data_IF_447626628381
#
_entry.id   IF_447626628381
#
_cell.length_a   1.000
_cell.length_b   1.000
_cell.length_c   1.000
_cell.angle_alpha   90.00
_cell.angle_beta   90.00
_cell.angle_gamma   90.00
#
_symmetry.space_group_name_H-M   'P 1'
#
loop_
_entity.id
_entity.type
_entity.pdbx_description
1 polymer ?
#
# COMPACT_ATOMS: atom_id res chain seq x y z
N UNK A 1 -67.27 13.71 28.76
CA UNK A 1 -66.95 12.35 28.90
C UNK A 1 -65.53 12.04 28.38
N UNK A 2 -64.55 11.49 29.17
CA UNK A 2 -63.12 10.83 29.02
C UNK A 2 -62.97 10.17 27.70
N UNK A 3 -61.45 10.86 26.96
CA UNK A 3 -60.77 9.52 26.26
C UNK A 3 -59.25 10.49 25.88
N UNK A 4 -58.96 10.19 26.60
CA UNK A 4 -57.27 9.86 26.17
C UNK A 4 -56.87 8.25 25.77
N UNK A 5 -56.07 7.99 25.16
CA UNK A 5 -54.64 8.36 24.50
C UNK A 5 -53.85 7.72 22.84
N UNK A 6 -52.96 8.47 23.10
CA UNK A 6 -51.48 7.46 22.88
C UNK A 6 -51.07 7.86 21.09
N UNK A 7 -49.94 7.91 21.41
CA UNK A 7 -48.75 7.69 19.94
C UNK A 7 -48.79 8.79 18.93
N UNK A 8 -47.64 9.41 18.85
CA UNK A 8 -46.52 9.76 17.56
C UNK A 8 -45.31 10.24 18.01
N UNK A 9 -45.05 9.50 17.26
CA UNK A 9 -43.45 9.60 16.83
C UNK A 9 -43.35 10.62 16.23
N UNK A 10 -42.23 11.65 16.09
CA UNK A 10 -40.84 12.24 15.25
C UNK A 10 -40.19 12.90 15.65
N UNK A 11 -38.64 12.18 15.46
CA UNK A 11 -37.57 13.40 14.78
C UNK A 11 -37.31 14.77 16.28
N UNK A 12 -36.22 15.03 16.19
CA UNK A 12 -35.10 15.69 15.85
C UNK A 12 -34.19 15.71 16.38
N UNK A 13 -32.52 16.07 15.93
CA UNK A 13 -31.14 15.76 16.08
C UNK A 13 -31.07 17.27 17.24
N UNK A 14 -29.61 16.49 17.44
CA UNK A 14 -28.73 18.19 18.43
C UNK A 14 -29.23 18.73 19.58
N UNK A 15 -28.06 18.74 20.69
CA UNK A 15 -27.13 20.43 19.68
C UNK A 15 -25.17 19.79 20.21
N UNK A 16 -24.67 20.49 19.18
CA UNK A 16 -23.42 20.79 19.40
C UNK A 16 -23.72 21.90 19.52
N UNK A 17 -22.98 21.84 21.11
CA UNK A 17 -21.98 23.84 21.73
C UNK A 17 -20.95 23.61 21.61
N UNK A 18 -20.70 24.94 20.41
CA UNK A 18 -19.43 25.59 20.98
C UNK A 18 -17.90 25.85 20.58
N UNK A 19 -18.14 25.89 19.24
CA UNK A 19 -16.82 26.80 18.94
C UNK A 19 -17.49 28.41 18.57
N UNK A 20 -16.72 29.18 19.72
CA UNK A 20 -16.77 30.43 19.05
C UNK A 20 -15.69 31.27 19.97
N UNK A 21 -14.63 32.19 19.21
CA UNK A 21 -13.88 32.65 19.34
C UNK A 21 -12.70 33.02 18.07
N UNK A 22 -12.85 33.34 17.17
CA UNK A 22 -12.40 33.67 15.98
C UNK A 22 -12.22 35.43 16.42
N UNK A 23 -10.75 35.96 16.77
CA UNK A 23 -10.38 37.46 17.42
C UNK A 23 -9.11 37.49 16.36
N UNK A 24 -9.54 37.76 15.63
CA UNK A 24 -8.17 38.41 14.17
C UNK A 24 -7.17 39.63 15.32
N UNK A 25 -5.85 39.20 15.70
CA UNK A 25 -5.14 40.73 15.93
C UNK A 25 -4.03 40.67 15.06
N UNK A 26 -3.90 41.36 14.09
CA UNK A 26 -2.59 41.41 13.09
C UNK A 26 -1.53 41.65 14.13
N UNK A 27 -0.56 40.90 14.38
CA UNK A 27 1.14 41.65 14.21
C UNK A 27 1.81 40.53 13.51
N UNK A 28 2.94 41.09 12.68
CA UNK A 28 3.62 40.38 12.05
C UNK A 28 4.94 40.19 12.80
N UNK A 29 4.75 38.60 12.65
CA UNK A 29 6.15 37.84 13.45
C UNK A 29 6.62 36.30 12.64
N UNK A 30 7.21 35.98 12.31
CA UNK A 30 7.72 34.75 11.82
C UNK A 30 6.97 33.72 12.55
N UNK A 31 7.00 32.60 12.11
CA UNK A 31 6.33 31.15 12.87
C UNK A 31 7.89 31.16 13.53
N UNK A 32 7.49 31.33 14.76
CA UNK A 32 8.38 30.75 15.69
C UNK A 32 8.31 29.15 15.69
N UNK A 33 9.98 28.90 15.27
CA UNK A 33 10.80 26.95 15.54
C UNK A 33 9.43 26.59 16.60
N UNK A 34 9.23 25.39 16.54
CA UNK A 34 8.57 24.93 17.51
C UNK A 34 8.67 24.31 18.55
N UNK A 35 8.19 25.02 19.74
CA UNK A 35 9.12 25.21 21.36
C UNK A 35 8.81 23.65 21.59
N UNK A 36 9.75 23.00 22.45
CA UNK A 36 10.24 22.03 23.11
C UNK A 36 9.12 21.58 23.21
N UNK A 37 9.06 20.10 23.54
CA UNK A 37 7.97 19.06 23.28
C UNK A 37 7.93 18.88 25.26
N UNK A 38 6.68 19.27 25.50
CA UNK A 38 5.67 19.74 26.96
C UNK A 38 6.60 18.34 27.97
N UNK A 39 7.07 18.45 28.63
CA UNK A 39 7.40 17.78 29.90
C UNK A 39 6.62 16.23 30.50
N UNK A 40 7.12 14.91 29.94
CA UNK A 40 6.37 13.65 29.68
C UNK A 40 6.21 13.06 28.51
N UNK A 41 5.49 13.58 27.51
CA UNK A 41 5.58 13.27 26.22
C UNK A 41 7.23 12.92 25.87
N UNK A 42 7.19 11.67 25.38
CA UNK A 42 8.40 11.20 24.62
C UNK A 42 8.52 11.29 23.17
N UNK A 43 9.58 11.84 22.97
CA UNK A 43 9.97 13.00 22.05
C UNK A 43 9.91 12.42 21.00
N UNK A 44 10.72 10.92 20.85
CA UNK A 44 10.68 9.64 20.06
C UNK A 44 9.38 10.00 19.38
N UNK A 45 8.19 9.96 19.73
CA UNK A 45 7.07 9.89 19.20
C UNK A 45 6.90 10.92 17.75
N UNK A 46 7.28 12.08 18.22
CA UNK A 46 7.45 13.22 17.31
C UNK A 46 8.51 12.71 16.16
N UNK A 47 9.17 12.52 16.67
CA UNK A 47 10.43 12.21 15.69
C UNK A 47 9.97 11.01 14.76
N UNK A 48 9.79 10.20 15.21
CA UNK A 48 8.83 8.70 14.57
C UNK A 48 8.06 9.43 13.73
N UNK A 49 6.87 9.89 13.70
CA UNK A 49 5.72 10.69 13.42
C UNK A 49 6.61 11.42 12.26
N UNK A 50 7.86 12.68 12.09
CA UNK A 50 8.56 12.87 11.09
C UNK A 50 9.62 12.01 9.83
N UNK A 51 9.97 11.37 10.49
CA UNK A 51 10.88 10.12 10.01
C UNK A 51 9.87 9.45 8.91
N UNK A 52 8.19 8.83 9.57
CA UNK A 52 7.60 8.06 8.69
C UNK A 52 6.66 8.98 7.80
N UNK A 53 6.81 10.50 7.94
CA UNK A 53 6.28 11.37 6.77
C UNK A 53 6.99 11.54 5.69
N UNK A 54 8.12 11.04 5.75
CA UNK A 54 9.65 11.56 5.11
C UNK A 54 9.98 13.17 4.84
N UNK A 55 10.28 13.33 6.30
CA UNK A 55 10.78 14.62 6.90
C UNK A 55 12.47 14.37 6.83
N UNK A 56 13.46 15.07 6.38
CA UNK A 56 14.81 14.86 6.32
C UNK A 56 15.35 15.44 7.74
N UNK A 57 16.42 14.56 8.12
CA UNK A 57 16.38 14.57 9.63
C UNK A 57 18.32 14.61 9.36
N UNK A 58 19.00 15.27 10.16
CA UNK A 58 20.27 15.68 9.79
C UNK A 58 20.91 14.39 10.65
N UNK A 59 22.29 14.11 9.91
CA UNK A 59 23.26 13.13 10.99
C UNK A 59 23.10 12.98 12.40
N UNK A 60 23.19 14.48 13.00
CA UNK A 60 23.69 14.23 14.35
C UNK A 60 22.06 14.37 15.29
N UNK A 61 21.10 14.61 14.24
CA UNK A 61 19.51 13.97 15.36
C UNK A 61 19.50 12.81 15.53
N UNK A 62 19.83 12.37 14.01
CA UNK A 62 19.80 10.43 13.74
C UNK A 62 20.60 10.08 15.03
N UNK A 63 21.65 10.51 15.39
CA UNK A 63 22.53 9.95 16.13
C UNK A 63 21.98 10.16 17.23
N UNK A 64 22.07 11.32 17.94
CA UNK A 64 21.46 11.68 19.36
C UNK A 64 19.64 10.75 19.67
N UNK A 65 19.22 10.19 18.57
CA UNK A 65 18.31 9.47 18.83
C UNK A 65 18.50 8.46 18.67
N UNK A 66 19.26 7.28 18.33
CA UNK A 66 19.91 6.80 17.90
C UNK A 66 20.55 5.79 19.45
N UNK A 67 21.42 7.43 20.26
CA UNK A 67 21.61 6.76 21.32
C UNK A 67 20.60 7.50 22.33
N UNK A 68 19.43 7.84 22.57
CA UNK A 68 18.67 7.75 23.17
C UNK A 68 17.63 6.23 22.97
N UNK A 69 17.52 5.87 21.84
CA UNK A 69 17.27 4.54 21.49
C UNK A 69 17.95 3.96 22.54
N UNK A 70 19.12 3.58 22.50
CA UNK A 70 19.93 2.87 22.72
C UNK A 70 19.84 3.01 23.98
N UNK A 71 19.91 3.84 25.03
CA UNK A 71 19.54 3.99 26.27
C UNK A 71 17.79 3.31 27.03
N UNK A 72 17.41 3.21 26.09
CA UNK A 72 15.98 2.79 26.65
C UNK A 72 16.37 1.53 27.14
N UNK A 73 15.35 0.98 28.29
CA UNK A 73 15.34 -0.19 28.85
C UNK A 73 14.73 -1.08 27.94
N UNK A 74 13.99 -2.29 28.28
CA UNK A 74 13.48 -3.56 27.11
C UNK A 74 12.05 -3.55 27.11
N UNK A 75 11.22 -2.81 28.29
CA UNK A 75 9.99 -2.41 28.17
C UNK A 75 9.45 -1.00 27.47
N UNK A 76 10.48 -0.15 27.17
CA UNK A 76 10.43 1.09 26.46
C UNK A 76 10.78 0.79 25.11
N UNK A 77 11.91 0.47 24.57
CA UNK A 77 11.78 -0.84 23.45
C UNK A 77 10.51 -1.13 23.00
N UNK A 78 9.98 -2.06 23.74
CA UNK A 78 8.63 -2.36 23.76
C UNK A 78 7.55 -1.85 23.06
N UNK A 79 7.39 -1.39 24.13
CA UNK A 79 6.28 -0.16 23.76
C UNK A 79 6.64 1.12 22.80
N UNK A 80 8.00 1.51 22.57
CA UNK A 80 8.55 2.32 21.31
C UNK A 80 7.89 1.49 19.84
N UNK A 81 8.54 0.00 19.30
CA UNK A 81 7.67 -0.99 18.97
C UNK A 81 6.63 -1.19 18.68
N UNK A 82 5.72 -1.52 19.30
CA UNK A 82 4.76 -1.69 19.55
C UNK A 82 3.93 -0.43 18.57
N UNK A 83 4.22 0.79 19.54
CA UNK A 83 3.79 2.34 18.76
C UNK A 83 4.15 2.64 17.31
N UNK A 84 5.36 2.11 16.99
CA UNK A 84 5.45 2.21 15.68
C UNK A 84 4.45 1.12 14.68
N UNK A 85 4.51 -0.15 14.95
CA UNK A 85 3.71 -0.88 14.14
C UNK A 85 2.69 -0.97 14.33
N UNK A 86 1.83 -0.80 15.24
CA UNK A 86 0.40 -0.89 15.59
C UNK A 86 -0.33 0.23 15.37
N UNK A 87 0.52 1.59 15.99
CA UNK A 87 -0.14 2.81 15.92
C UNK A 87 0.58 4.38 14.61
N UNK A 88 1.71 4.32 14.91
CA UNK A 88 1.66 5.55 14.09
C UNK A 88 2.34 5.31 12.57
N UNK A 89 2.94 3.85 12.47
CA UNK A 89 3.21 3.69 10.85
C UNK A 89 1.81 3.39 9.73
N UNK A 90 1.06 2.31 10.38
CA UNK A 90 -0.08 2.38 9.49
C UNK A 90 -1.18 3.82 9.31
N UNK A 91 -1.29 4.63 9.85
CA UNK A 91 -2.03 5.97 9.95
C UNK A 91 -0.56 6.78 9.34
N UNK A 92 0.26 7.10 9.23
CA UNK A 92 1.11 8.05 8.37
C UNK A 92 1.54 7.06 7.19
N UNK A 93 1.61 6.08 6.94
CA UNK A 93 1.76 6.07 5.44
C UNK A 93 0.44 5.71 4.97
N UNK A 94 -0.53 5.42 5.21
CA UNK A 94 -1.95 6.05 4.72
C UNK A 94 -1.92 7.46 4.35
N UNK A 95 -1.60 8.19 5.41
CA UNK A 95 -1.96 9.66 5.14
C UNK A 95 -1.11 10.15 4.49
N UNK A 96 0.25 10.00 4.42
CA UNK A 96 1.09 9.98 2.95
C UNK A 96 0.36 9.46 1.61
N UNK A 97 -0.07 8.58 1.68
CA UNK A 97 -0.66 7.80 0.54
C UNK A 97 -2.14 9.21 -0.50
N UNK A 98 -2.84 8.93 0.93
CA UNK A 98 -3.82 10.14 0.83
C UNK A 98 -3.47 11.65 -0.04
N UNK A 99 -2.31 12.18 1.31
CA UNK A 99 -1.74 13.21 0.52
C UNK A 99 -1.27 13.17 -1.21
N UNK A 100 -0.61 12.33 -1.08
CA UNK A 100 0.30 11.93 -2.58
C UNK A 100 -1.44 11.61 -3.92
N UNK A 101 -2.34 11.30 -3.46
CA UNK A 101 -3.32 10.91 -4.49
C UNK A 101 -4.76 12.83 -4.44
N UNK A 102 -4.22 13.00 -3.33
CA UNK A 102 -4.94 14.12 -2.55
C UNK A 102 -6.39 13.54 -2.93
N UNK A 103 -6.79 12.74 -1.67
CA UNK A 103 -8.05 12.10 -1.42
C UNK A 103 -8.25 12.23 -0.34
N UNK A 104 -9.40 11.33 0.53
CA UNK A 104 -9.59 10.58 1.60
C UNK A 104 -9.29 9.15 1.65
N UNK A 105 -8.67 8.85 3.26
CA UNK A 105 -8.72 7.47 3.16
C UNK A 105 -9.92 6.51 2.69
N UNK A 106 -11.30 6.94 2.90
CA UNK A 106 -12.44 5.79 2.17
C UNK A 106 -11.97 5.84 0.36
N UNK A 107 -11.71 7.17 0.19
CA UNK A 107 -11.01 7.04 -1.27
C UNK A 107 -9.81 6.77 -1.90
N UNK A 108 -8.95 5.80 -1.38
CA UNK A 108 -7.92 5.14 -1.82
C UNK A 108 -8.40 4.27 -2.70
N UNK A 109 -9.47 3.36 -2.92
CA UNK A 109 -9.40 2.30 -3.35
C UNK A 109 -9.33 2.98 -4.38
N UNK A 110 -10.13 3.92 -4.79
CA UNK A 110 -10.30 4.63 -6.51
C UNK A 110 -9.25 5.35 -6.63
N UNK A 111 -8.21 5.54 -5.94
CA UNK A 111 -7.44 6.40 -6.42
C UNK A 111 -6.40 6.16 -7.46
N UNK A 112 -6.43 4.70 -7.89
CA UNK A 112 -5.54 4.94 -9.47
C UNK A 112 -6.87 4.56 -10.72
N UNK A 113 -7.74 4.64 -10.41
CA UNK A 113 -9.08 5.43 -11.14
C UNK A 113 -9.12 6.49 -12.06
N UNK A 114 -8.72 7.39 -10.87
CA UNK A 114 -8.78 8.71 -11.17
C UNK A 114 -7.48 9.42 -11.33
N UNK A 115 -6.49 8.45 -11.00
CA UNK A 115 -4.94 9.34 -11.44
C UNK A 115 -4.04 8.51 -12.25
N UNK A 116 -3.08 8.88 -12.40
CA UNK A 116 -1.99 8.53 -12.97
C UNK A 116 -1.25 7.40 -11.98
N UNK A 117 -0.72 6.78 -12.42
CA UNK A 117 0.14 5.21 -11.73
C UNK A 117 1.49 6.02 -11.45
N UNK A 118 2.08 6.93 -11.52
CA UNK A 118 3.18 7.76 -11.44
C UNK A 118 3.27 8.32 -10.03
N UNK A 119 1.52 8.44 -9.58
CA UNK A 119 1.60 9.00 -8.04
C UNK A 119 1.93 8.08 -6.84
N UNK A 120 1.84 6.97 -7.52
CA UNK A 120 1.56 5.49 -6.43
C UNK A 120 3.62 5.23 -6.76
N UNK A 121 4.34 5.15 -7.51
CA UNK A 121 5.61 5.44 -7.52
C UNK A 121 6.46 6.28 -6.93
N UNK A 122 6.22 7.52 -6.96
CA UNK A 122 6.78 8.63 -6.02
C UNK A 122 6.79 8.14 -4.19
N UNK A 123 5.34 7.83 -4.21
CA UNK A 123 4.77 7.47 -3.34
C UNK A 123 5.96 6.16 -3.12
N UNK A 124 6.28 5.41 -3.22
CA UNK A 124 7.05 4.08 -3.17
C UNK A 124 8.73 4.06 -3.07
N UNK A 125 9.03 5.64 -3.91
CA UNK A 125 10.08 6.00 -3.64
C UNK A 125 10.61 6.80 -2.87
N UNK A 126 9.58 7.43 -1.97
CA UNK A 126 9.45 8.13 -0.81
C UNK A 126 9.59 7.11 0.44
N UNK A 127 9.12 6.13 0.44
CA UNK A 127 9.03 5.26 1.12
C UNK A 127 10.35 3.98 1.35
N UNK A 128 10.87 3.60 0.13
CA UNK A 128 11.81 2.87 -0.29
C UNK A 128 12.94 3.78 -0.02
N UNK A 129 13.43 4.57 -0.62
CA UNK A 129 14.60 5.17 -0.62
C UNK A 129 14.92 6.39 0.36
N UNK A 130 13.37 6.75 0.78
CA UNK A 130 13.83 8.17 1.93
C UNK A 130 13.31 7.32 3.64
N UNK A 131 12.38 6.98 3.69
CA UNK A 131 11.62 6.47 4.88
C UNK A 131 12.80 5.48 5.64
N UNK A 132 11.93 4.22 4.45
CA UNK A 132 12.99 2.80 4.96
C UNK A 132 14.41 3.13 5.47
N UNK A 133 15.54 3.58 4.72
CA UNK A 133 16.92 4.07 5.49
C UNK A 133 17.19 5.20 6.33
N UNK A 134 16.56 5.95 6.44
CA UNK A 134 16.27 6.67 7.69
C UNK A 134 15.78 5.66 9.31
N UNK A 135 15.26 5.41 8.62
CA UNK A 135 14.41 4.27 10.42
C UNK A 135 15.04 3.50 10.78
N UNK A 136 15.88 2.71 9.40
CA UNK A 136 17.14 1.78 9.34
C UNK A 136 18.40 2.08 10.30
N UNK A 137 18.65 3.13 9.81
CA UNK A 137 20.12 4.51 9.98
C UNK A 137 19.61 4.84 12.02
N UNK A 138 18.38 4.97 12.55
CA UNK A 138 18.23 5.33 13.99
C UNK A 138 17.70 4.09 14.55
N UNK A 139 17.45 2.46 14.09
CA UNK A 139 16.65 1.81 14.91
C UNK A 139 17.69 0.61 14.82
N UNK A 140 18.87 0.87 14.30
CA UNK A 140 19.53 0.29 14.44
C UNK A 140 20.22 -0.78 16.08
N UNK A 141 19.86 0.04 17.21
CA UNK A 141 20.12 -0.21 18.35
C UNK A 141 19.21 -1.25 18.87
N UNK A 142 18.03 -1.65 18.26
CA UNK A 142 16.69 -2.29 18.56
C UNK A 142 16.85 -3.29 18.07
N UNK A 143 17.36 -3.43 16.40
CA UNK A 143 17.70 -4.54 15.77
C UNK A 143 19.07 -5.44 16.48
N UNK A 144 19.94 -4.68 16.57
CA UNK A 144 20.96 -5.33 17.77
C UNK A 144 20.81 -5.81 18.86
N UNK A 145 19.63 -5.52 19.70
CA UNK A 145 19.34 -6.52 20.56
C UNK A 145 18.21 -7.36 20.19
N UNK A 146 17.25 -6.99 19.51
CA UNK A 146 16.48 -7.97 18.94
C UNK A 146 16.01 -8.39 17.39
N UNK A 147 17.30 -9.40 17.31
CA UNK A 147 17.22 -9.75 15.71
C UNK A 147 15.93 -10.03 15.08
N UNK A 148 15.17 -10.66 15.90
CA UNK A 148 13.75 -10.92 14.66
C UNK A 148 13.02 -9.58 14.51
N UNK A 149 13.81 -8.21 14.80
CA UNK A 149 13.08 -7.28 14.98
C UNK A 149 13.15 -6.70 13.25
N UNK A 150 12.68 -6.98 12.06
CA UNK A 150 12.92 -6.16 10.60
C UNK A 150 12.07 -5.41 10.27
N UNK A 151 12.94 -3.93 10.81
CA UNK A 151 11.98 -2.73 10.42
C UNK A 151 11.57 -2.88 9.28
N UNK A 152 12.39 -3.30 8.08
CA UNK A 152 12.68 -3.25 6.58
C UNK A 152 11.41 -3.85 6.16
N UNK A 153 11.07 -5.47 6.47
CA UNK A 153 9.71 -6.35 6.58
C UNK A 153 8.78 -5.49 7.07
N UNK A 154 9.13 -5.34 8.12
CA UNK A 154 7.93 -4.01 9.25
C UNK A 154 7.14 -3.15 8.36
N UNK A 155 8.00 -2.01 7.90
CA UNK A 155 7.13 -1.11 7.06
C UNK A 155 6.80 -1.22 5.66
N UNK A 156 7.72 -2.20 5.07
CA UNK A 156 6.86 -3.32 4.11
C UNK A 156 5.70 -3.89 4.23
N UNK A 157 5.23 -4.78 4.87
CA UNK A 157 4.18 -5.20 5.47
C UNK A 157 2.87 -4.31 5.90
N UNK A 158 3.30 -3.15 6.59
CA UNK A 158 2.66 -2.04 6.96
C UNK A 158 2.08 -1.33 5.48
N UNK A 159 2.76 -1.12 4.69
CA UNK A 159 2.37 -0.35 3.25
C UNK A 159 1.47 -0.79 2.26
N UNK A 160 2.39 -2.32 2.31
CA UNK A 160 1.32 -3.32 1.79
C UNK A 160 -0.27 -3.40 1.72
N UNK A 161 -0.20 -3.52 3.48
CA UNK A 161 -1.49 -4.11 3.78
C UNK A 161 -2.49 -2.69 4.52
N UNK A 162 -1.65 -1.68 4.44
CA UNK A 162 -2.76 -0.24 4.49
C UNK A 162 -3.06 0.75 3.71
N UNK A 163 -2.21 0.30 2.90
CA UNK A 163 -2.02 1.00 1.23
C UNK A 163 -1.81 0.73 -0.07
N UNK A 164 -1.05 -0.18 -0.44
CA UNK A 164 -1.45 -1.01 -1.59
C UNK A 164 -2.61 -2.37 -1.49
N UNK A 165 -3.07 -2.72 -1.16
CA UNK A 165 -4.09 -3.59 -1.03
C UNK A 165 -5.21 -3.05 -0.82
N UNK A 166 -5.50 -1.35 -1.01
CA UNK A 166 -6.57 -0.28 -0.87
C UNK A 166 -6.29 -0.08 -2.57
N UNK A 167 -5.54 0.43 -2.99
CA UNK A 167 -4.89 1.34 -3.67
C UNK A 167 -4.95 0.23 -5.07
N UNK A 168 -4.75 -0.79 -5.39
CA UNK A 168 -5.04 -2.14 -6.16
C UNK A 168 -5.97 -2.68 -6.22
N UNK A 169 -7.05 -2.54 -5.42
CA UNK A 169 -8.62 -3.27 -4.75
C UNK A 169 -9.23 -3.41 -6.10
N UNK A 170 -9.59 -2.33 -6.91
CA UNK A 170 -10.38 -1.46 -8.38
C UNK A 170 -9.90 -1.47 -9.33
N UNK A 171 -8.02 -2.04 -9.51
CA UNK A 171 -7.93 -1.91 -10.40
C UNK A 171 -7.46 -3.36 -11.25
N UNK A 172 -8.57 -3.52 -12.25
CA UNK A 172 -8.67 -4.37 -13.28
C UNK A 172 -8.15 -4.52 -14.88
N UNK A 173 -7.20 -3.66 -14.62
CA UNK A 173 -6.19 -3.29 -15.82
C UNK A 173 -4.80 -3.58 -15.65
N UNK A 174 -3.81 -4.32 -16.93
CA UNK A 174 -2.59 -4.54 -16.54
C UNK A 174 -1.75 -3.26 -16.55
N UNK A 175 -1.26 -2.53 -14.79
CA UNK A 175 -0.07 -1.78 -15.24
C UNK A 175 1.58 -1.86 -15.09
N UNK A 176 1.83 -2.23 -16.11
CA UNK A 176 3.48 -2.75 -16.34
C UNK A 176 4.46 -2.07 -15.13
N UNK A 177 4.14 -0.68 -15.58
CA UNK A 177 5.38 0.09 -15.02
C UNK A 177 5.11 -0.31 -13.23
N UNK A 178 4.16 -0.20 -12.40
CA UNK A 178 4.36 -1.06 -10.94
C UNK A 178 4.95 -2.73 -10.74
N UNK A 179 4.92 -3.33 -12.01
CA UNK A 179 5.75 -4.57 -11.46
C UNK A 179 7.29 -4.44 -10.89
N UNK A 180 8.04 -3.87 -10.72
CA UNK A 180 9.00 -3.53 -9.68
C UNK A 180 9.03 -3.82 -8.81
N UNK A 181 8.14 -2.50 -8.33
CA UNK A 181 8.03 -2.23 -7.00
C UNK A 181 7.00 -3.65 -6.81
N UNK A 182 5.64 -4.02 -7.27
CA UNK A 182 5.00 -4.91 -6.72
C UNK A 182 5.39 -6.08 -6.79
N UNK A 183 6.91 -6.17 -7.26
CA UNK A 183 7.32 -7.78 -6.96
C UNK A 183 8.30 -7.61 -5.82
N UNK A 184 9.31 -6.75 -5.49
CA UNK A 184 10.00 -6.35 -4.04
C UNK A 184 9.12 -6.40 -2.66
N UNK A 185 7.88 -5.85 -2.97
CA UNK A 185 6.73 -5.99 -2.32
C UNK A 185 6.64 -7.30 -1.70
N UNK A 186 6.23 -8.07 -2.75
CA UNK A 186 5.69 -9.57 -2.83
C UNK A 186 7.21 -10.26 -2.07
N UNK A 187 7.83 -9.98 -2.63
CA UNK A 187 9.38 -10.94 -2.00
C UNK A 187 9.38 -10.44 -0.84
N UNK A 188 9.69 -9.42 -0.55
CA UNK A 188 9.83 -8.33 1.45
C UNK A 188 9.23 -9.10 2.43
N UNK A 189 7.36 -9.22 1.71
CA UNK A 189 7.02 -9.16 2.77
C UNK A 189 5.61 -10.57 2.82
N UNK A 190 6.28 -11.36 2.30
CA UNK A 190 5.88 -12.76 2.35
C UNK A 190 5.66 -13.53 3.20
N UNK A 191 4.68 -14.17 3.87
CA UNK A 191 4.23 -14.51 4.96
C UNK A 191 2.44 -15.69 5.03
N UNK A 192 2.60 -16.69 5.53
CA UNK A 192 1.12 -17.19 5.46
C UNK A 192 -0.35 -16.39 5.72
N UNK A 193 -0.16 -15.10 6.11
CA UNK A 193 -1.42 -14.34 6.47
C UNK A 193 -2.48 -14.09 5.43
N UNK A 194 -3.80 -13.83 5.38
CA UNK A 194 -4.62 -13.90 4.82
C UNK A 194 -4.26 -12.47 3.88
N UNK A 195 -3.89 -11.50 4.39
CA UNK A 195 -3.91 -10.06 3.76
C UNK A 195 -2.65 -10.57 2.94
N UNK A 196 -1.70 -11.28 3.35
CA UNK A 196 -0.35 -11.62 1.81
C UNK A 196 -1.22 -12.34 1.23
N UNK A 197 -1.72 -13.34 0.80
CA UNK A 197 -2.48 -14.02 -0.10
C UNK A 197 -2.83 -13.13 -1.23
N UNK A 198 -4.16 -12.55 -0.34
CA UNK A 198 -5.17 -11.75 -1.07
C UNK A 198 -4.46 -9.94 -1.82
N UNK A 199 -3.20 -9.84 -1.40
CA UNK A 199 -2.22 -8.69 -1.97
C UNK A 199 -1.90 -9.55 -3.60
N UNK A 200 -1.46 -10.59 -3.05
CA UNK A 200 -0.44 -11.56 -4.09
C UNK A 200 -1.53 -11.81 -5.33
N UNK A 201 -3.23 -11.61 -4.89
CA UNK A 201 -4.26 -11.69 -6.17
C UNK A 201 -3.89 -10.48 -7.07
N UNK A 202 -4.34 -9.17 -6.36
CA UNK A 202 -4.07 -8.15 -6.64
C UNK A 202 -3.17 -7.72 -7.49
N UNK A 203 -1.86 -7.89 -6.69
CA UNK A 203 -0.44 -7.70 -7.33
C UNK A 203 -0.53 -8.21 -8.87
N UNK A 204 -1.02 -9.65 -8.59
CA UNK A 204 -0.55 -10.58 -9.97
C UNK A 204 -1.18 -9.69 -10.86
N UNK A 205 -2.79 -9.55 -10.73
CA UNK A 205 -3.85 -9.40 -11.92
C UNK A 205 -2.86 -7.84 -12.17
N UNK A 206 -2.04 -6.76 -11.46
CA UNK A 206 -1.97 -5.66 -11.78
C UNK A 206 -0.54 -6.09 -13.13
N UNK A 207 0.10 -6.81 -12.52
CA UNK A 207 1.22 -7.30 -13.11
C UNK A 207 0.84 -8.00 -14.71
N UNK A 208 -0.24 -8.72 -14.75
CA UNK A 208 -0.79 -9.55 -16.01
C UNK A 208 -0.29 -10.98 -15.84
N UNK A 209 0.25 -11.78 -14.17
CA UNK A 209 0.53 -13.16 -13.72
C UNK A 209 -0.74 -13.93 -13.74
N UNK A 210 -2.15 -13.52 -13.83
CA UNK A 210 -3.61 -14.32 -13.67
C UNK A 210 -3.96 -14.92 -15.09
N UNK A 211 -4.40 -15.99 -14.95
CA UNK A 211 -4.75 -16.73 -16.12
C UNK A 211 -6.06 -16.30 -16.33
N UNK A 212 -6.16 -15.49 -17.69
CA UNK A 212 -6.91 -15.16 -18.80
C UNK A 212 -7.75 -16.47 -19.12
N UNK A 213 -9.26 -16.53 -19.22
CA UNK A 213 -9.74 -17.86 -19.52
C UNK A 213 -9.33 -17.50 -20.69
N UNK A 214 -8.75 -18.24 -21.50
CA UNK A 214 -8.69 -18.07 -22.88
C UNK A 214 -9.64 -17.52 -23.44
N UNK A 215 -9.19 -16.15 -24.48
CA UNK A 215 -10.42 -15.96 -24.73
C UNK A 215 -10.82 -17.22 -26.46
N UNK A 216 -11.67 -17.79 -26.31
CA UNK A 216 -11.77 -18.95 -27.85
C UNK A 216 -11.13 -17.48 -28.81
N UNK A 217 -10.60 -17.87 -28.93
CA UNK A 217 -9.59 -16.90 -30.51
C UNK A 217 -10.67 -17.17 -31.54
N UNK A 218 -11.86 -16.82 -31.74
CA UNK A 218 -12.95 -16.89 -32.96
C UNK A 218 -11.49 -15.87 -33.86
N UNK A 219 -10.54 -16.88 -34.65
CA UNK A 219 -9.59 -16.87 -35.81
C UNK A 219 -10.48 -16.48 -36.98
N UNK A 220 -11.48 -14.97 -37.07
CA UNK A 220 -11.82 -14.51 -38.34
C UNK A 220 -10.88 -14.68 -39.37
N UNK A 221 -10.45 -16.14 -39.76
CA UNK A 221 -9.97 -16.22 -41.41
C UNK A 221 -10.81 -14.89 -42.16
N UNK A 222 -10.15 -14.63 -42.27
CA UNK A 222 -10.19 -13.30 -43.82
C UNK A 222 -9.81 -13.93 -44.73
N UNK A 223 -11.74 -14.44 -45.72
CA UNK A 223 -11.27 -15.13 -46.75
C UNK A 223 -10.82 -13.65 -47.89
N UNK A 224 -9.66 -13.99 -48.26
CA UNK A 224 -9.80 -13.72 -49.45
C UNK A 224 -8.55 -14.70 -50.31
N UNK A 225 -9.72 -14.81 -51.45
CA UNK A 225 -8.82 -15.91 -52.70
C UNK A 225 -9.51 -16.99 -52.70
N UNK A 226 -9.43 -18.12 -53.83
CA UNK A 226 -10.91 -18.69 -54.71
C UNK A 226 -11.01 -19.78 -54.93
N UNK A 227 -12.14 -20.67 -55.00
CA UNK A 227 -12.73 -21.59 -55.41
C UNK A 227 -11.55 -22.32 -55.97
N UNK A 228 -11.40 -23.73 -55.04
CA UNK A 228 -10.96 -24.87 -56.40
C UNK A 228 -11.55 -26.35 -55.47
N UNK A 229 -12.03 -26.51 -56.16
CA UNK A 229 -12.56 -28.34 -55.98
C UNK A 229 -12.09 -28.71 -54.86
N UNK A 230 -12.45 -29.50 -53.54
CA UNK A 230 -11.41 -30.07 -53.02
C UNK A 230 -11.76 -31.78 -53.23
N UNK A 231 -10.84 -32.62 -53.53
CA UNK A 231 -10.74 -34.15 -54.24
C UNK A 231 -10.47 -34.73 -52.68
N UNK A 232 -11.19 -35.33 -52.05
CA UNK A 232 -11.25 -36.28 -51.34
C UNK A 232 -10.63 -37.26 -51.47
N UNK A 233 -9.50 -37.63 -50.87
CA UNK A 233 -8.31 -38.89 -51.00
C UNK A 233 -9.01 -40.09 -49.96
N UNK A 234 -9.80 -41.17 -50.27
CA UNK A 234 -10.04 -41.84 -49.31
C UNK A 234 -8.62 -42.96 -49.05
N UNK A 235 -8.36 -42.91 -48.06
CA UNK A 235 -7.04 -44.21 -47.89
C UNK A 235 -7.59 -45.39 -47.13
N UNK A 236 -8.35 -45.98 -47.93
CA UNK A 236 -8.05 -47.56 -47.79
C UNK A 236 -7.64 -48.21 -49.02
N UNK A 237 -6.69 -48.95 -48.68
CA UNK A 237 -6.77 -50.50 -49.89
C UNK A 237 -4.99 -50.40 -50.11
N UNK A 238 -4.55 -51.55 -49.48
CA UNK A 238 -3.61 -52.48 -50.41
C UNK A 238 -2.13 -52.13 -50.12
N UNK A 239 -1.69 -52.82 -48.77
CA UNK A 239 -0.84 -54.27 -48.81
C UNK A 239 0.12 -54.22 -50.17
N UNK A 240 0.80 -53.82 -50.64
CA UNK A 240 1.52 -55.09 -51.27
C UNK A 240 3.07 -54.89 -51.38
N UNK A 241 3.71 -55.71 -51.72
CA UNK A 241 5.03 -56.12 -50.82
C UNK A 241 6.02 -55.88 -51.80
N UNK A 242 7.30 -55.29 -51.36
CA UNK A 242 8.43 -55.01 -52.32
C UNK A 242 9.41 -56.36 -51.99
N UNK A 243 9.91 -57.32 -53.07
CA UNK A 243 10.47 -58.49 -53.18
C UNK A 243 11.88 -57.48 -53.72
N UNK A 244 13.04 -57.60 -52.77
CA UNK A 244 14.54 -57.21 -53.01
C UNK A 244 14.71 -58.03 -54.08
N UNK A 245 15.68 -57.95 -55.52
CA UNK A 245 16.41 -58.76 -56.52
C UNK A 245 17.83 -58.62 -56.57
N UNK A 246 18.62 -58.84 -57.03
CA UNK A 246 20.27 -58.65 -56.32
C UNK A 246 21.10 -57.82 -57.03
#
# INVERSE_FOLDING_TARGET
MVFSPSSSVSATLSPLRKFSGIMRKSSSTPPASPSSPAPGSPSWCLWLVAALQGHEINSEERRRIADDIERMNEVEQDNFVEFLETGVAPSTLENNACKQFVCNTTDLCNALVCREPQDLINLWEKVYHQILPLLQSVLYPIQRRRPEFDIRRTILTIFRDKVLSKVLRDVHERIPVLEPMLFTVLLETENTSEESKNFAILANRVMGKGEQPAQPASRIRSRTLPNKPIKRVSWDDLRKSATFSA
#
